data_IF_667336284148
#
_entry.id   IF_667336284148
#
_cell.length_a   1.000
_cell.length_b   1.000
_cell.length_c   1.000
_cell.angle_alpha   90.00
_cell.angle_beta   90.00
_cell.angle_gamma   90.00
#
_symmetry.space_group_name_H-M   'P 1'
#
loop_
_entity.id
_entity.type
_entity.pdbx_description
1 polymer ?
#
# COMPACT_ATOMS: atom_id res chain seq x y z
N UNK A 1 -9.81 -0.95 -28.78
CA UNK A 1 -8.77 0.03 -28.38
C UNK A 1 -7.59 -0.48 -28.64
N UNK A 2 -6.38 0.05 -28.89
CA UNK A 2 -5.03 -0.81 -29.04
C UNK A 2 -5.07 -1.60 -27.55
N UNK A 3 -4.53 -2.18 -26.89
CA UNK A 3 -3.79 -2.82 -25.68
C UNK A 3 -2.72 -1.93 -25.71
N UNK A 4 -3.01 -0.88 -24.53
CA UNK A 4 -2.03 -0.29 -24.43
C UNK A 4 -0.79 -1.45 -23.24
N UNK A 5 0.36 -1.42 -23.92
CA UNK A 5 1.41 -2.79 -23.38
C UNK A 5 1.33 -1.90 -22.18
N UNK A 6 0.87 -2.96 -20.91
CA UNK A 6 0.81 -2.39 -19.47
C UNK A 6 2.71 -2.60 -19.20
N UNK A 7 3.60 -1.68 -18.81
CA UNK A 7 4.70 -1.12 -18.35
C UNK A 7 5.01 -2.12 -17.87
N UNK A 8 6.72 -2.85 -18.27
CA UNK A 8 6.97 -4.00 -17.30
C UNK A 8 7.34 -3.89 -15.83
N UNK A 9 6.87 -4.76 -15.27
CA UNK A 9 7.34 -4.31 -13.92
C UNK A 9 8.31 -4.83 -12.99
N UNK A 10 8.73 -5.02 -12.27
CA UNK A 10 10.01 -5.32 -11.82
C UNK A 10 10.05 -4.92 -10.42
N UNK A 11 11.17 -5.72 -9.22
CA UNK A 11 11.80 -5.26 -7.98
C UNK A 11 12.09 -3.77 -8.13
N UNK A 12 12.44 -3.52 -9.02
CA UNK A 12 12.90 -1.57 -8.97
C UNK A 12 11.80 -0.93 -9.56
N UNK A 13 10.54 -0.93 -9.83
CA UNK A 13 10.05 0.09 -10.57
C UNK A 13 8.72 -0.53 -10.33
N UNK A 14 7.91 -1.66 -9.44
CA UNK A 14 6.78 -1.88 -8.39
C UNK A 14 5.87 -0.99 -7.98
N UNK A 15 7.03 -0.08 -7.07
CA UNK A 15 6.81 0.66 -6.51
C UNK A 15 5.78 2.28 -7.22
N UNK A 16 4.20 2.54 -6.84
CA UNK A 16 3.61 3.19 -7.65
C UNK A 16 3.14 5.04 -6.62
N UNK A 17 3.11 6.14 -7.52
CA UNK A 17 2.94 6.83 -6.56
C UNK A 17 1.83 7.40 -7.36
N UNK A 18 0.90 8.01 -6.78
CA UNK A 18 -0.34 8.91 -7.71
C UNK A 18 0.25 10.68 -7.44
N UNK A 19 0.51 11.14 -8.64
CA UNK A 19 1.05 12.29 -8.69
C UNK A 19 0.43 13.48 -7.65
N UNK A 20 -1.03 13.40 -8.49
CA UNK A 20 -2.06 14.64 -7.85
C UNK A 20 -2.50 14.16 -5.85
N UNK A 21 -1.86 13.29 -5.70
CA UNK A 21 -2.20 13.40 -4.14
C UNK A 21 -0.65 13.44 -3.62
N UNK A 22 0.88 12.48 -4.32
CA UNK A 22 1.68 13.02 -3.57
C UNK A 22 2.35 14.33 -3.25
N UNK A 23 2.22 14.25 -4.45
CA UNK A 23 2.73 15.96 -4.87
C UNK A 23 2.31 16.87 -4.87
N UNK A 24 1.02 17.01 -4.74
CA UNK A 24 -0.11 18.45 -4.71
C UNK A 24 -0.88 18.57 -3.67
N UNK A 25 -1.82 17.29 -2.89
CA UNK A 25 -2.81 17.28 -2.61
C UNK A 25 -1.77 17.57 -0.64
N UNK A 26 -1.64 15.88 -1.13
CA UNK A 26 -0.57 16.12 0.49
C UNK A 26 0.68 17.13 0.62
N UNK A 27 0.88 17.72 0.05
CA UNK A 27 2.21 18.77 0.29
C UNK A 27 1.42 20.38 0.51
N UNK A 28 0.13 20.49 -0.02
CA UNK A 28 -0.93 21.40 0.21
C UNK A 28 -1.78 21.54 1.24
N UNK A 29 -1.65 20.54 2.04
CA UNK A 29 -2.71 19.71 3.30
C UNK A 29 -1.20 20.29 4.08
N UNK A 30 -0.56 20.22 3.96
CA UNK A 30 1.13 20.25 5.04
C UNK A 30 1.44 22.01 5.55
N UNK A 31 1.46 22.04 3.82
CA UNK A 31 1.34 23.69 3.82
C UNK A 31 0.59 24.26 4.76
N UNK A 32 -0.50 24.54 4.90
CA UNK A 32 -1.56 24.80 5.08
C UNK A 32 -1.50 24.61 6.93
N UNK A 33 -1.93 23.45 7.17
CA UNK A 33 -1.06 23.28 8.15
C UNK A 33 -0.02 23.70 9.05
N UNK A 34 1.03 23.92 8.68
CA UNK A 34 2.34 24.38 8.85
C UNK A 34 1.88 26.12 9.07
N UNK A 35 0.95 26.32 8.36
CA UNK A 35 1.15 27.73 8.25
C UNK A 35 -0.42 28.40 9.12
N UNK A 36 -1.00 27.32 9.18
CA UNK A 36 -1.97 27.92 9.99
C UNK A 36 -1.46 27.65 11.80
N UNK A 37 -0.27 26.52 12.02
CA UNK A 37 0.18 26.37 13.58
C UNK A 37 1.17 27.65 13.51
N UNK A 38 2.20 28.54 12.68
CA UNK A 38 2.34 29.43 12.66
C UNK A 38 1.92 30.94 13.05
N UNK A 39 0.91 30.94 13.03
CA UNK A 39 -0.47 32.07 12.75
C UNK A 39 -1.05 32.04 14.40
N UNK A 40 -0.86 31.07 14.77
CA UNK A 40 -1.62 30.66 15.79
C UNK A 40 -1.56 31.80 16.90
N UNK A 41 -2.44 32.22 17.73
CA UNK A 41 -2.76 32.99 18.82
C UNK A 41 -3.56 33.13 19.56
N UNK A 42 -3.60 33.21 20.31
CA UNK A 42 -4.31 32.93 21.68
C UNK A 42 -4.51 33.89 22.77
N UNK A 43 -4.22 35.46 22.40
CA UNK A 43 -4.20 36.55 23.26
C UNK A 43 -5.02 37.27 23.42
N UNK A 44 -6.29 36.93 22.88
CA UNK A 44 -7.77 37.07 22.60
C UNK A 44 -8.49 36.47 21.97
N UNK A 45 -10.18 36.35 22.62
CA UNK A 45 -11.22 35.52 22.70
C UNK A 45 -11.44 35.29 20.66
N UNK A 46 -11.39 36.39 20.10
CA UNK A 46 -11.40 36.33 18.65
C UNK A 46 -10.72 35.54 17.67
N UNK A 47 -9.32 35.87 18.12
CA UNK A 47 -7.83 35.09 17.15
C UNK A 47 -7.93 33.96 17.98
N UNK A 48 -8.35 33.77 19.44
CA UNK A 48 -8.09 32.11 19.35
C UNK A 48 -9.16 31.66 18.87
N UNK A 49 -10.44 32.24 18.54
CA UNK A 49 -11.55 31.19 17.41
C UNK A 49 -10.69 31.08 16.22
N UNK A 50 -10.15 31.88 15.79
CA UNK A 50 -9.62 32.26 14.83
C UNK A 50 -8.84 30.59 14.42
N UNK A 51 -8.16 30.60 15.24
CA UNK A 51 -6.70 29.71 15.45
C UNK A 51 -7.15 28.61 15.79
N UNK A 52 -8.64 28.17 16.38
CA UNK A 52 -9.24 26.52 16.35
C UNK A 52 -9.23 26.69 15.49
N UNK A 53 -10.51 27.73 14.78
CA UNK A 53 -11.13 27.13 12.80
C UNK A 53 -9.76 26.54 12.07
N UNK A 54 -8.99 27.28 12.21
CA UNK A 54 -7.86 26.58 11.25
C UNK A 54 -7.17 25.65 11.51
N UNK A 55 -6.78 25.42 12.69
CA UNK A 55 -6.53 24.25 13.36
C UNK A 55 -6.94 23.03 12.71
N UNK A 56 -8.60 23.32 13.06
CA UNK A 56 -9.27 22.23 12.90
C UNK A 56 -9.40 21.80 11.58
N UNK A 57 -9.64 22.87 10.45
CA UNK A 57 -10.07 22.50 9.16
C UNK A 57 -8.77 22.27 8.61
N UNK A 58 -7.20 22.21 8.90
CA UNK A 58 -6.15 22.07 8.34
C UNK A 58 -6.30 20.43 9.26
N UNK A 59 -6.81 20.40 10.16
CA UNK A 59 -6.49 18.40 10.56
C UNK A 59 -7.50 17.84 9.92
N UNK A 60 -8.86 18.20 9.49
CA UNK A 60 -10.35 18.12 9.04
C UNK A 60 -9.34 17.68 7.50
N UNK A 61 -8.64 18.24 6.72
CA UNK A 61 -8.33 18.08 5.65
C UNK A 61 -7.28 16.95 5.39
N UNK A 62 -6.63 17.03 6.36
CA UNK A 62 -5.38 15.97 6.29
C UNK A 62 -5.78 14.91 6.73
N UNK A 63 -7.18 14.95 7.79
CA UNK A 63 -7.24 13.04 7.89
C UNK A 63 -8.57 12.92 6.48
N UNK A 64 -9.63 13.61 6.08
CA UNK A 64 -9.83 13.61 4.41
C UNK A 64 -8.98 13.15 3.50
N UNK A 65 -7.75 13.65 3.30
CA UNK A 65 -6.71 12.90 2.14
C UNK A 65 -6.24 11.99 2.80
N UNK A 66 -5.92 11.14 4.01
CA UNK A 66 -4.83 10.41 4.16
C UNK A 66 -5.52 9.36 4.78
N UNK A 67 -7.36 9.41 5.43
CA UNK A 67 -7.79 8.39 5.91
C UNK A 67 -8.56 6.80 5.05
N UNK A 68 -8.79 7.73 3.21
CA UNK A 68 -9.15 6.80 2.19
C UNK A 68 -8.06 5.86 1.65
N UNK A 69 -6.91 6.68 2.07
CA UNK A 69 -6.00 5.79 1.43
C UNK A 69 -5.32 4.69 2.65
N UNK A 70 -5.86 4.52 3.38
CA UNK A 70 -5.64 3.54 4.75
C UNK A 70 -6.59 2.80 4.37
N UNK A 71 -8.09 2.97 4.05
CA UNK A 71 -8.76 2.33 3.83
C UNK A 71 -8.95 1.35 2.26
N UNK A 72 -8.66 1.95 1.59
CA UNK A 72 -7.93 1.83 -0.07
C UNK A 72 -6.77 0.53 0.27
N UNK A 73 -5.91 0.54 0.55
CA UNK A 73 -4.50 0.00 1.13
C UNK A 73 -4.82 -1.41 2.06
N UNK A 74 -5.70 -1.22 2.74
CA UNK A 74 -5.84 -2.81 4.03
C UNK A 74 -7.17 -3.55 3.19
N UNK A 75 -7.63 -2.86 2.01
CA UNK A 75 -8.78 -2.94 1.11
C UNK A 75 -8.37 -4.52 0.54
N UNK A 76 -7.13 -3.56 -0.37
CA UNK A 76 -6.24 -4.24 -1.20
C UNK A 76 -5.40 -5.57 -0.68
N UNK A 77 -5.31 -5.12 0.23
CA UNK A 77 -4.10 -6.25 1.39
C UNK A 77 -5.75 -7.54 1.53
N UNK A 78 -6.80 -6.91 1.66
CA UNK A 78 -8.03 -8.47 2.16
C UNK A 78 -7.95 -8.74 0.29
N UNK A 79 -7.92 -8.32 -0.76
CA UNK A 79 -8.23 -8.46 -1.80
C UNK A 79 -6.84 -10.05 -2.06
N UNK A 80 -5.62 -9.19 -2.19
CA UNK A 80 -4.46 -9.82 -2.55
C UNK A 80 -4.64 -11.10 -2.02
N UNK A 81 -4.75 -11.41 -0.31
CA UNK A 81 -5.73 -13.23 0.82
C UNK A 81 -5.96 -13.42 0.00
N UNK A 82 -6.85 -13.02 -0.72
CA UNK A 82 -8.00 -14.01 -1.25
C UNK A 82 -7.51 -14.34 -2.33
N UNK A 83 -6.81 -13.69 -3.26
CA UNK A 83 -6.14 -13.97 -4.77
C UNK A 83 -5.00 -14.93 -4.18
N UNK A 84 -4.32 -14.57 -3.50
CA UNK A 84 -3.38 -15.50 -2.80
C UNK A 84 -3.79 -17.37 -2.66
N UNK A 85 -5.05 -17.52 -1.45
CA UNK A 85 -5.76 -18.17 -1.53
C UNK A 85 -6.39 -18.62 -2.78
N UNK A 86 -7.07 -18.12 -3.66
CA UNK A 86 -7.35 -18.98 -4.84
C UNK A 86 -6.15 -19.62 -6.01
N UNK A 87 -5.21 -18.80 -5.94
CA UNK A 87 -4.10 -19.40 -6.89
C UNK A 87 -3.50 -20.39 -6.33
N UNK A 88 -2.86 -20.71 -4.93
CA UNK A 88 -2.66 -21.61 -4.41
C UNK A 88 -3.23 -22.60 -4.30
N UNK A 89 -5.06 -22.53 -4.62
CA UNK A 89 -5.84 -23.73 -4.73
C UNK A 89 -5.83 -24.18 -6.11
N UNK A 90 -5.97 -23.56 -6.64
CA UNK A 90 -5.64 -23.65 -8.45
C UNK A 90 -4.67 -24.58 -9.23
N UNK A 91 -3.12 -24.16 -8.15
CA UNK A 91 -2.18 -24.97 -8.35
C UNK A 91 -1.98 -26.40 -7.79
N UNK A 92 -2.42 -26.35 -6.51
CA UNK A 92 -2.12 -27.38 -5.43
C UNK A 92 -3.63 -28.38 -5.53
N UNK A 93 -4.57 -28.00 -5.61
CA UNK A 93 -5.80 -28.30 -5.56
C UNK A 93 -6.24 -28.11 -4.04
N UNK A 94 -5.55 -28.04 -3.00
CA UNK A 94 -5.64 -28.00 -1.50
C UNK A 94 -5.62 -26.17 -0.99
N UNK A 95 -6.42 -26.25 0.50
CA UNK A 95 -6.76 -24.45 0.61
C UNK A 95 -5.38 -24.51 1.30
N UNK A 96 -5.24 -22.61 1.02
CA UNK A 96 -3.84 -22.11 1.51
C UNK A 96 -3.73 -21.85 3.38
N UNK A 97 -4.84 -21.82 4.07
CA UNK A 97 -4.78 -21.50 5.12
C UNK A 97 -3.32 -22.11 6.01
N UNK A 98 -2.85 -23.05 5.74
CA UNK A 98 -2.07 -23.93 6.65
C UNK A 98 -0.53 -23.18 6.51
N UNK A 99 -0.54 -22.71 5.31
CA UNK A 99 0.61 -22.02 4.82
C UNK A 99 0.73 -20.39 4.95
N UNK A 100 -0.41 -19.96 4.91
CA UNK A 100 -1.02 -18.64 5.75
C UNK A 100 -0.61 -18.38 6.63
N UNK A 101 -1.20 -19.25 7.57
CA UNK A 101 -0.57 -18.86 9.30
C UNK A 101 0.72 -18.84 9.81
N UNK A 102 1.09 -18.91 8.39
CA UNK A 102 2.95 -19.38 8.79
C UNK A 102 3.78 -18.25 7.93
N UNK A 103 2.66 -17.19 7.23
CA UNK A 103 3.60 -16.43 6.59
C UNK A 103 2.69 -15.30 7.62
N UNK A 104 3.75 -14.14 7.15
CA UNK A 104 3.15 -12.69 7.31
C UNK A 104 2.08 -12.05 6.11
N UNK A 105 1.48 -10.98 6.40
CA UNK A 105 0.57 -10.14 5.79
C UNK A 105 1.60 -9.76 4.41
N UNK A 106 2.98 -8.97 5.12
CA UNK A 106 3.77 -8.78 4.07
C UNK A 106 4.31 -9.52 3.14
N UNK A 107 4.58 -10.61 3.84
CA UNK A 107 5.64 -11.44 2.60
C UNK A 107 4.11 -12.10 1.69
N UNK A 108 3.02 -12.98 2.25
CA UNK A 108 1.98 -13.04 0.98
C UNK A 108 1.72 -11.63 0.37
N UNK A 109 1.90 -10.13 0.66
CA UNK A 109 1.81 -9.55 -0.63
C UNK A 109 3.37 -9.01 -1.65
N UNK A 110 4.47 -9.76 -0.71
CA UNK A 110 5.68 -10.37 -1.60
C UNK A 110 5.88 -11.38 -2.72
N UNK A 111 4.89 -12.13 -2.07
CA UNK A 111 4.34 -13.19 -3.38
C UNK A 111 4.10 -13.10 -4.10
N UNK A 112 2.58 -12.42 -3.93
CA UNK A 112 1.63 -12.20 -5.12
C UNK A 112 2.38 -11.95 -6.64
N UNK A 113 3.50 -11.16 -6.69
CA UNK A 113 4.66 -10.89 -7.54
C UNK A 113 5.52 -12.13 -8.64
N UNK A 114 5.36 -13.45 -7.52
CA UNK A 114 5.95 -14.28 -8.62
C UNK A 114 4.72 -15.12 -9.59
N UNK A 115 5.53 -15.75 -10.20
CA UNK A 115 4.72 -16.53 -11.41
C UNK A 115 4.75 -17.54 -10.80
N UNK A 116 3.45 -17.97 -11.50
CA UNK A 116 2.69 -19.77 -11.16
C UNK A 116 3.74 -20.37 -11.25
N UNK A 117 4.87 -20.80 -11.82
CA UNK A 117 6.14 -21.44 -11.91
C UNK A 117 6.73 -21.77 -11.07
N UNK A 118 6.79 -20.64 -10.51
CA UNK A 118 7.97 -20.04 -8.96
C UNK A 118 7.16 -20.24 -7.26
N UNK A 119 5.76 -19.29 -7.64
CA UNK A 119 5.41 -19.23 -6.36
C UNK A 119 5.29 -20.18 -5.16
N UNK A 120 5.01 -22.22 -5.86
CA UNK A 120 5.07 -22.70 -4.69
C UNK A 120 6.33 -22.75 -3.76
N UNK A 121 7.42 -22.87 -4.42
CA UNK A 121 8.56 -23.42 -4.05
C UNK A 121 9.00 -21.82 -3.38
N UNK A 122 8.52 -20.86 -3.39
CA UNK A 122 8.92 -19.53 -2.70
C UNK A 122 8.17 -19.37 -1.49
N UNK A 123 7.25 -19.97 -1.38
CA UNK A 123 6.25 -20.00 -0.33
C UNK A 123 6.57 -20.74 0.53
N UNK A 124 7.57 -22.11 0.31
CA UNK A 124 7.99 -23.37 1.54
C UNK A 124 9.77 -22.20 1.48
N UNK A 125 10.27 -21.83 0.56
CA UNK A 125 11.56 -21.36 1.26
C UNK A 125 11.28 -20.13 2.38
N UNK A 126 9.76 -19.42 2.18
CA UNK A 126 9.48 -17.93 2.72
C UNK A 126 9.07 -18.45 4.04
N UNK A 127 8.63 -19.43 4.22
CA UNK A 127 8.29 -20.33 5.50
C UNK A 127 9.51 -20.56 6.30
N UNK A 128 10.22 -21.56 5.37
CA UNK A 128 11.37 -22.25 6.32
C UNK A 128 12.78 -21.29 6.26
N UNK A 129 12.73 -20.60 5.51
CA UNK A 129 14.25 -19.50 6.14
C UNK A 129 13.69 -18.27 6.67
N UNK A 130 11.97 -18.10 6.95
CA UNK A 130 11.72 -16.76 7.48
C UNK A 130 11.59 -15.39 6.52
N UNK A 131 12.06 -15.69 5.34
CA UNK A 131 12.49 -14.56 4.60
C UNK A 131 11.91 -13.14 4.42
N UNK A 132 12.49 -12.43 4.49
CA UNK A 132 11.77 -10.58 4.39
C UNK A 132 11.60 -10.71 3.09
N UNK A 133 10.80 -9.71 3.44
CA UNK A 133 9.47 -9.70 2.28
C UNK A 133 10.56 -8.65 0.84
N UNK A 134 11.32 -8.23 1.48
CA UNK A 134 12.19 -7.77 -0.09
C UNK A 134 12.93 -8.55 -0.43
N UNK A 135 13.26 -9.37 0.17
CA UNK A 135 14.48 -10.49 -0.05
C UNK A 135 13.29 -11.59 -0.82
N UNK A 136 12.04 -11.80 -0.95
CA UNK A 136 11.15 -12.48 -1.83
C UNK A 136 11.16 -11.94 -2.89
N UNK A 137 10.84 -10.58 -2.64
CA UNK A 137 10.83 -9.73 -4.06
C UNK A 137 12.15 -9.90 -4.82
N UNK A 138 13.14 -9.61 -4.31
CA UNK A 138 14.47 -10.00 -5.21
C UNK A 138 14.61 -11.49 -5.68
N UNK A 139 13.97 -12.19 -5.12
CA UNK A 139 13.87 -13.80 -5.80
C UNK A 139 13.35 -14.45 -6.75
N UNK A 140 12.20 -13.30 -7.00
CA UNK A 140 11.41 -13.18 -8.11
C UNK A 140 12.15 -13.66 -9.23
N UNK A 141 11.98 -14.42 -10.44
CA UNK A 141 12.57 -14.29 -11.63
C UNK A 141 11.32 -13.66 -12.53
N UNK A 142 10.32 -14.63 -12.17
CA UNK A 142 9.12 -14.50 -13.26
C UNK A 142 8.43 -13.37 -12.56
N UNK A 143 8.62 -12.18 -12.90
CA UNK A 143 7.48 -11.58 -12.34
C UNK A 143 6.36 -10.92 -13.33
N UNK A 144 4.99 -11.60 -12.22
CA UNK A 144 3.86 -11.14 -11.84
C UNK A 144 3.38 -9.52 -12.48
N UNK A 145 3.37 -8.78 -13.35
CA UNK A 145 3.28 -7.11 -13.09
C UNK A 145 1.59 -7.12 -12.02
N UNK A 146 1.44 -5.99 -10.90
CA UNK A 146 0.18 -5.57 -10.37
C UNK A 146 0.11 -4.67 -10.91
N UNK A 147 -0.74 -4.07 -11.76
CA UNK A 147 -1.31 -2.41 -11.80
C UNK A 147 -2.57 -1.89 -11.32
N UNK A 148 -2.65 -2.55 -10.54
CA UNK A 148 -4.41 -2.14 -9.70
C UNK A 148 -3.96 -2.15 -8.67
N UNK A 149 -2.78 -1.85 -7.78
CA UNK A 149 -2.45 -1.25 -6.42
C UNK A 149 -2.96 0.46 -6.92
N UNK A 150 -2.81 0.67 -5.31
CA UNK A 150 -3.22 2.08 -5.41
C UNK A 150 -2.04 2.88 -3.97
#
# INVERSE_FOLDING_TARGET
MPFQMSKTQSFQNHAKYYPLHHFVIMPLVLVFLGWSITRTNFDNPQETSNSIYFLLLGFSLLLVSYLPRIYALKNQDRIIRLEMRQRYFYLTGTPFFDKENQLTSAQIIALRFAGDNEILALIEKSILEKTAPKEIKKSIKNWKADHHRV
#
